data_IF_806267533903
#
_entry.id   IF_806267533903
#
_cell.length_a   1.000
_cell.length_b   1.000
_cell.length_c   1.000
_cell.angle_alpha   90.00
_cell.angle_beta   90.00
_cell.angle_gamma   90.00
#
_symmetry.space_group_name_H-M   'P 1'
#
loop_
_entity.id
_entity.type
_entity.pdbx_description
1 polymer ?
#
# COMPACT_ATOMS: atom_id res chain seq x y z
N UNK A 1 8.34 69.96 -23.86
CA UNK A 1 7.74 68.61 -24.34
C UNK A 1 7.29 67.74 -23.72
N UNK A 2 6.13 67.51 -24.17
CA UNK A 2 5.66 66.65 -23.53
C UNK A 2 5.37 65.89 -24.97
N UNK A 3 6.00 64.46 -24.49
CA UNK A 3 5.78 63.11 -25.38
C UNK A 3 4.71 62.20 -24.94
N UNK A 4 3.65 62.84 -25.60
CA UNK A 4 2.40 61.73 -25.86
C UNK A 4 2.60 60.37 -26.20
N UNK A 5 1.93 59.49 -24.82
CA UNK A 5 2.32 58.11 -25.35
C UNK A 5 1.42 58.12 -26.41
N UNK A 6 1.75 56.64 -27.43
CA UNK A 6 1.29 56.57 -28.29
C UNK A 6 0.35 55.47 -27.58
N UNK A 7 -1.03 55.71 -28.08
CA UNK A 7 -2.28 54.63 -27.93
C UNK A 7 -2.18 53.85 -28.55
N UNK A 8 -1.01 52.82 -28.82
CA UNK A 8 -2.04 51.77 -29.64
C UNK A 8 -1.94 50.33 -28.63
N UNK A 9 -2.52 50.37 -27.91
CA UNK A 9 -3.13 49.59 -27.30
C UNK A 9 -4.46 48.64 -27.94
N UNK A 10 -3.74 48.25 -28.84
CA UNK A 10 -5.16 46.78 -29.92
C UNK A 10 -5.11 45.92 -28.68
N UNK A 11 -6.33 46.28 -27.68
CA UNK A 11 -7.32 45.37 -26.92
C UNK A 11 -7.88 43.98 -27.45
N UNK A 12 -7.16 43.12 -27.62
CA UNK A 12 -8.22 42.17 -28.48
C UNK A 12 -9.02 41.39 -26.91
N UNK A 13 -10.50 41.42 -26.70
CA UNK A 13 -11.10 40.63 -25.94
C UNK A 13 -10.87 39.54 -26.04
N UNK A 14 -10.03 38.92 -24.40
CA UNK A 14 -10.52 37.26 -24.33
C UNK A 14 -11.74 36.40 -24.87
N UNK A 15 -11.51 35.44 -24.87
CA UNK A 15 -12.46 34.10 -25.50
C UNK A 15 -13.75 34.19 -24.52
N UNK A 16 -14.89 34.72 -25.03
CA UNK A 16 -16.24 34.75 -24.71
C UNK A 16 -16.30 33.00 -24.28
N UNK A 17 -17.26 32.58 -23.03
CA UNK A 17 -17.61 31.14 -22.94
C UNK A 17 -18.35 30.57 -23.69
N UNK A 18 -19.03 29.38 -24.20
CA UNK A 18 -20.02 28.97 -25.01
C UNK A 18 -21.20 29.29 -24.35
N UNK A 19 -22.28 29.77 -25.65
CA UNK A 19 -23.40 30.11 -25.35
C UNK A 19 -24.33 28.23 -24.15
N UNK A 20 -24.51 28.81 -22.96
CA UNK A 20 -24.87 27.45 -22.18
C UNK A 20 -24.14 26.99 -21.65
N UNK A 21 -22.83 27.50 -21.27
CA UNK A 21 -21.48 26.44 -21.04
C UNK A 21 -22.13 25.98 -19.36
N UNK A 22 -21.49 25.03 -19.10
CA UNK A 22 -21.72 24.66 -17.37
C UNK A 22 -20.62 25.10 -16.21
N UNK A 23 -19.71 25.81 -17.32
CA UNK A 23 -18.48 26.37 -16.37
C UNK A 23 -17.95 24.80 -15.46
N UNK A 24 -17.60 24.00 -16.19
CA UNK A 24 -17.01 22.30 -15.47
C UNK A 24 -15.30 22.83 -15.49
N UNK A 25 -15.15 22.43 -14.07
CA UNK A 25 -13.46 22.50 -14.33
C UNK A 25 -12.54 21.58 -13.30
N UNK A 26 -11.62 21.15 -12.81
CA UNK A 26 -10.85 20.43 -12.21
C UNK A 26 -10.70 21.53 -11.10
N UNK A 27 -11.09 21.32 -9.57
CA UNK A 27 -10.35 22.04 -8.46
C UNK A 27 -9.25 21.58 -8.32
N UNK A 28 -8.70 21.81 -7.25
CA UNK A 28 -7.17 21.25 -6.56
C UNK A 28 -7.40 20.29 -5.92
N UNK A 29 -6.76 19.11 -6.45
CA UNK A 29 -6.97 17.58 -6.05
C UNK A 29 -6.34 17.75 -4.63
N UNK A 30 -6.77 16.05 -3.89
CA UNK A 30 -5.82 16.08 -2.89
C UNK A 30 -4.34 16.13 -3.15
N UNK A 31 -4.17 15.39 -3.71
CA UNK A 31 -2.50 14.67 -4.77
C UNK A 31 -3.14 14.76 -5.93
N UNK A 32 -1.68 14.89 -6.83
CA UNK A 32 -1.36 14.65 -8.05
C UNK A 32 0.25 13.89 -8.46
N UNK A 33 0.27 13.01 -7.74
CA UNK A 33 1.24 12.11 -7.11
C UNK A 33 0.82 10.80 -6.17
N UNK A 34 1.01 9.55 -6.80
CA UNK A 34 0.12 8.27 -5.97
C UNK A 34 1.40 7.62 -6.39
N UNK A 35 1.41 6.76 -4.72
CA UNK A 35 2.55 5.49 -5.44
C UNK A 35 1.87 4.43 -4.17
N UNK A 36 1.66 3.48 -5.00
CA UNK A 36 1.13 2.01 -3.93
C UNK A 36 1.84 1.43 -4.39
N UNK A 37 1.54 0.34 -3.55
CA UNK A 37 1.91 -1.22 -3.43
C UNK A 37 1.36 -2.13 -4.38
N UNK A 38 1.61 -2.81 -4.71
CA UNK A 38 0.96 -3.70 -5.46
C UNK A 38 -0.20 -4.67 -4.97
N UNK A 39 -0.15 -4.94 -3.94
CA UNK A 39 -1.34 -5.47 -3.09
C UNK A 39 -2.56 -4.50 -2.69
N UNK A 40 -2.24 -3.30 -2.39
CA UNK A 40 -3.33 -2.34 -2.94
C UNK A 40 -4.13 -1.89 -3.57
N UNK A 41 -5.64 -1.60 -3.12
CA UNK A 41 -6.22 -0.69 -4.24
C UNK A 41 -5.95 0.43 -4.74
N UNK A 42 -5.14 0.02 -6.29
CA UNK A 42 -4.55 1.00 -6.85
C UNK A 42 -5.43 2.38 -7.53
N UNK A 43 -6.01 2.73 -7.08
CA UNK A 43 -7.34 3.48 -7.25
C UNK A 43 -6.80 5.24 -7.33
N UNK A 44 -6.71 6.02 -7.78
CA UNK A 44 -7.24 7.49 -8.06
C UNK A 44 -8.31 8.12 -7.89
N UNK A 45 -8.89 8.91 -6.83
CA UNK A 45 -9.79 9.31 -7.15
C UNK A 45 -9.75 11.28 -7.70
N UNK A 46 -10.24 11.42 -8.97
CA UNK A 46 -10.61 12.37 -9.58
C UNK A 46 -11.71 13.36 -9.38
N UNK A 47 -11.69 14.53 -8.85
CA UNK A 47 -12.52 15.58 -8.20
C UNK A 47 -13.17 16.19 -9.30
N UNK A 48 -14.28 16.47 -10.01
CA UNK A 48 -14.49 17.49 -10.63
C UNK A 48 -15.64 18.40 -10.10
N UNK A 49 -15.92 19.72 -10.80
CA UNK A 49 -16.87 20.89 -10.28
C UNK A 49 -18.09 21.33 -11.85
N UNK A 50 -18.72 21.74 -11.30
CA UNK A 50 -19.58 22.95 -12.25
C UNK A 50 -20.04 24.23 -11.40
N UNK A 51 -20.41 24.79 -12.10
CA UNK A 51 -21.17 25.93 -11.68
C UNK A 51 -22.53 26.15 -11.87
N UNK A 52 -23.10 25.36 -13.01
CA UNK A 52 -24.27 25.21 -13.56
C UNK A 52 -24.76 23.85 -12.87
N UNK A 53 -26.04 23.58 -12.66
CA UNK A 53 -25.95 22.36 -11.97
C UNK A 53 -27.77 21.99 -12.00
N UNK A 54 -28.37 22.98 -12.40
CA UNK A 54 -30.02 22.66 -12.23
C UNK A 54 -30.21 21.57 -13.03
N UNK A 55 -29.85 21.07 -14.38
CA UNK A 55 -30.09 20.13 -14.90
C UNK A 55 -28.96 18.88 -14.48
N UNK A 56 -29.09 17.74 -14.67
CA UNK A 56 -28.22 16.34 -15.06
C UNK A 56 -27.41 16.57 -16.12
N UNK A 57 -25.85 16.36 -16.36
CA UNK A 57 -25.12 16.49 -17.29
C UNK A 57 -24.42 14.88 -17.18
N UNK A 58 -23.99 14.40 -18.30
CA UNK A 58 -22.56 13.89 -18.67
C UNK A 58 -21.64 14.84 -19.52
N UNK A 59 -20.25 15.04 -18.67
CA UNK A 59 -19.27 15.44 -19.58
C UNK A 59 -18.26 14.91 -20.27
N UNK A 60 -18.13 14.65 -21.44
CA UNK A 60 -16.81 13.74 -22.04
C UNK A 60 -15.61 14.16 -21.45
N UNK A 61 -14.93 13.47 -21.28
CA UNK A 61 -13.15 13.05 -20.76
C UNK A 61 -12.53 13.15 -21.92
N UNK A 62 -11.28 13.92 -22.41
CA UNK A 62 -10.35 14.15 -22.85
C UNK A 62 -9.05 13.17 -22.40
N UNK A 63 -8.94 11.74 -22.88
CA UNK A 63 -7.86 11.60 -22.08
C UNK A 63 -6.09 11.15 -22.83
N UNK A 64 -4.79 11.47 -22.52
CA UNK A 64 -3.98 11.37 -22.95
C UNK A 64 -2.66 10.93 -22.23
N UNK A 65 -2.27 9.99 -22.67
CA UNK A 65 -1.06 8.93 -21.62
C UNK A 65 0.31 9.35 -22.31
N UNK A 66 1.04 9.36 -21.88
CA UNK A 66 2.67 9.11 -23.11
C UNK A 66 2.78 7.60 -23.11
N UNK A 67 3.94 7.43 -24.23
CA UNK A 67 3.50 6.36 -24.85
C UNK A 67 4.02 5.11 -23.92
N UNK A 68 4.86 5.57 -22.39
CA UNK A 68 4.61 4.17 -21.76
C UNK A 68 4.21 3.92 -20.88
N UNK A 69 3.15 4.94 -20.81
CA UNK A 69 1.99 4.79 -19.98
C UNK A 69 0.80 4.13 -20.69
N UNK A 70 0.36 3.82 -21.44
CA UNK A 70 -0.13 3.78 -22.63
C UNK A 70 -0.30 1.62 -21.95
N UNK A 71 -2.02 1.49 -21.77
CA UNK A 71 -2.38 0.42 -20.81
C UNK A 71 -2.76 0.48 -19.54
N UNK A 72 -1.94 1.24 -18.88
CA UNK A 72 -1.41 1.68 -17.33
C UNK A 72 -2.44 2.01 -16.76
N UNK A 73 -3.88 2.53 -17.25
CA UNK A 73 -4.91 3.62 -16.89
C UNK A 73 -6.19 3.20 -16.64
N UNK A 74 -7.06 2.52 -16.32
CA UNK A 74 -8.30 2.61 -16.93
C UNK A 74 -9.26 3.78 -16.50
N UNK A 75 -9.45 4.96 -17.50
CA UNK A 75 -10.04 5.92 -17.12
C UNK A 75 -11.61 6.16 -17.42
N UNK A 76 -12.53 6.25 -17.11
CA UNK A 76 -13.81 6.73 -17.39
C UNK A 76 -13.80 7.58 -18.80
N UNK A 77 -14.70 7.59 -19.96
CA UNK A 77 -14.53 8.03 -21.19
C UNK A 77 -15.51 9.64 -20.71
N UNK A 78 -15.96 9.50 -19.41
CA UNK A 78 -17.62 10.46 -18.91
C UNK A 78 -17.17 10.53 -17.40
N UNK A 79 -17.54 11.26 -17.12
CA UNK A 79 -18.09 12.08 -15.63
C UNK A 79 -19.66 12.33 -16.02
N UNK A 80 -20.44 11.95 -14.67
CA UNK A 80 -21.86 12.13 -14.37
C UNK A 80 -22.33 12.64 -12.95
N UNK A 81 -23.25 14.32 -14.00
CA UNK A 81 -23.23 15.02 -12.59
C UNK A 81 -25.30 14.57 -12.58
N UNK A 82 -25.28 14.30 -11.02
CA UNK A 82 -26.91 14.72 -11.17
C UNK A 82 -27.58 15.96 -11.09
N UNK A 83 -28.75 16.33 -11.24
CA UNK A 83 -29.70 17.09 -11.37
C UNK A 83 -29.35 17.93 -9.77
N UNK A 84 -28.62 19.22 -9.42
CA UNK A 84 -28.61 19.73 -8.18
C UNK A 84 -27.36 19.66 -7.79
N UNK A 85 -26.35 18.89 -8.42
CA UNK A 85 -24.79 18.81 -8.04
C UNK A 85 -24.06 19.41 -8.64
N UNK A 86 -22.77 19.77 -7.79
CA UNK A 86 -21.99 20.60 -8.17
C UNK A 86 -20.64 20.30 -8.59
N UNK A 87 -20.90 18.92 -7.30
CA UNK A 87 -19.69 17.98 -8.03
C UNK A 87 -19.72 16.66 -8.15
N UNK A 88 -18.16 16.05 -8.74
CA UNK A 88 -18.40 14.46 -9.06
C UNK A 88 -17.02 13.95 -8.73
N UNK A 89 -17.08 12.87 -8.55
CA UNK A 89 -15.63 12.55 -8.52
C UNK A 89 -15.42 11.07 -9.39
N UNK A 90 -14.87 10.58 -10.05
CA UNK A 90 -14.72 9.49 -10.75
C UNK A 90 -13.39 8.96 -10.37
N UNK A 91 -13.28 7.56 -10.34
CA UNK A 91 -12.10 6.99 -10.34
C UNK A 91 -11.16 5.85 -11.40
N UNK A 92 -10.00 6.35 -11.26
CA UNK A 92 -8.76 5.76 -12.33
C UNK A 92 -8.49 4.56 -11.66
N UNK A 93 -8.70 3.55 -11.94
CA UNK A 93 -7.94 2.08 -12.08
C UNK A 93 -6.14 2.14 -12.75
N UNK A 94 -5.51 1.93 -11.82
CA UNK A 94 -3.91 1.94 -11.68
C UNK A 94 -3.44 0.78 -11.58
N UNK A 95 -4.13 -0.19 -11.32
CA UNK A 95 -3.58 -1.67 -11.02
C UNK A 95 -2.82 -2.30 -12.01
N UNK A 96 -2.97 -1.75 -13.38
CA UNK A 96 -2.27 -2.50 -14.64
C UNK A 96 -0.99 -1.61 -14.69
N UNK A 97 -0.24 -0.59 -13.77
CA UNK A 97 0.78 0.20 -13.55
C UNK A 97 2.13 -0.92 -13.78
N UNK A 98 3.09 -0.51 -14.51
CA UNK A 98 4.44 -1.16 -14.64
C UNK A 98 5.00 -1.36 -13.48
N UNK A 99 5.57 -1.93 -12.31
CA UNK A 99 6.49 -1.84 -11.55
C UNK A 99 7.75 -1.61 -11.45
N UNK A 100 7.19 -0.36 -10.34
CA UNK A 100 8.93 0.07 -10.54
C UNK A 100 9.02 1.47 -11.52
N UNK A 101 8.08 2.03 -12.17
CA UNK A 101 7.95 3.08 -13.40
C UNK A 101 6.82 4.35 -13.05
N UNK A 102 7.38 5.03 -13.51
CA UNK A 102 6.50 6.31 -12.78
C UNK A 102 5.55 6.40 -14.23
N UNK A 103 4.35 6.03 -14.09
CA UNK A 103 3.60 6.59 -15.37
C UNK A 103 2.18 8.17 -15.00
N UNK A 104 1.91 8.66 -16.50
CA UNK A 104 0.62 9.46 -16.22
C UNK A 104 0.42 9.55 -17.50
N UNK A 105 -1.02 10.23 -16.88
CA UNK A 105 -2.32 10.54 -17.99
C UNK A 105 -2.81 12.19 -17.62
N UNK A 106 -2.82 12.73 -18.14
CA UNK A 106 -3.40 13.97 -18.15
C UNK A 106 -5.15 13.52 -18.83
N UNK A 107 -5.62 14.37 -17.86
CA UNK A 107 -7.16 14.36 -18.72
C UNK A 107 -7.47 15.81 -18.59
N UNK A 108 -8.51 16.14 -19.90
CA UNK A 108 -9.03 17.09 -20.24
C UNK A 108 -10.53 17.32 -20.39
N UNK A 109 -10.82 18.46 -19.83
CA UNK A 109 -12.84 18.89 -20.07
C UNK A 109 -12.60 19.26 -21.88
N UNK A 110 -13.48 19.02 -22.83
CA UNK A 110 -13.93 19.74 -23.83
C UNK A 110 -14.26 21.32 -24.04
N UNK A 111 -13.40 22.00 -24.41
CA UNK A 111 -13.60 23.43 -24.47
C UNK A 111 -15.03 24.49 -24.45
N UNK A 112 -15.90 23.59 -24.67
CA UNK A 112 -17.61 23.86 -25.01
C UNK A 112 -18.44 23.52 -23.55
N UNK A 113 -17.49 23.01 -22.39
CA UNK A 113 -17.98 23.12 -21.27
C UNK A 113 -17.25 23.47 -19.84
N UNK A 114 -16.15 24.36 -20.85
CA UNK A 114 -15.05 24.98 -19.67
C UNK A 114 -15.16 26.56 -20.46
N UNK A 115 -15.05 27.41 -19.33
CA UNK A 115 -15.34 28.36 -19.00
C UNK A 115 -14.14 29.06 -18.66
N UNK A 116 -13.11 29.94 -19.55
CA UNK A 116 -12.06 30.75 -19.65
C UNK A 116 -11.85 31.33 -18.13
N UNK A 117 -12.50 31.96 -17.38
CA UNK A 117 -12.76 32.58 -15.99
C UNK A 117 -13.18 32.16 -15.69
N UNK A 118 -13.23 30.44 -15.13
CA UNK A 118 -13.75 30.10 -14.11
C UNK A 118 -12.63 29.59 -13.08
N UNK A 119 -12.94 29.63 -11.95
CA UNK A 119 -12.09 28.57 -11.01
C UNK A 119 -11.69 27.52 -11.20
N UNK A 120 -10.56 27.11 -11.09
CA UNK A 120 -9.63 25.53 -11.26
C UNK A 120 -8.98 25.70 -12.92
N UNK A 121 -9.14 24.50 -13.42
CA UNK A 121 -8.76 24.26 -14.59
C UNK A 121 -9.31 23.22 -15.00
N UNK A 122 -8.97 23.37 -17.09
CA UNK A 122 -9.67 22.75 -17.60
C UNK A 122 -8.85 20.93 -18.21
N UNK A 123 -7.92 21.03 -17.72
CA UNK A 123 -7.33 19.76 -17.60
C UNK A 123 -6.21 19.88 -15.98
N UNK A 124 -5.83 18.51 -16.21
CA UNK A 124 -4.95 17.68 -15.16
C UNK A 124 -4.06 17.04 -15.69
N UNK A 125 -2.76 16.99 -14.86
CA UNK A 125 -1.90 15.60 -15.15
C UNK A 125 -1.91 14.92 -13.50
N UNK A 126 -1.96 13.86 -13.78
CA UNK A 126 -1.78 13.02 -12.79
C UNK A 126 -0.59 12.22 -12.79
N UNK A 127 0.29 11.60 -11.62
CA UNK A 127 1.31 10.75 -12.00
C UNK A 127 0.79 9.38 -10.95
N UNK A 128 1.25 8.41 -11.11
CA UNK A 128 1.39 7.17 -10.32
C UNK A 128 2.55 6.15 -10.73
N UNK A 129 2.69 5.16 -9.88
CA UNK A 129 3.33 4.43 -9.72
C UNK A 129 2.81 3.52 -8.43
N UNK A 130 3.38 1.88 -8.99
CA UNK A 130 3.48 0.31 -8.06
C UNK A 130 5.16 0.82 -7.70
N UNK A 131 5.43 0.96 -6.00
CA UNK A 131 6.50 0.94 -5.54
C UNK A 131 6.92 -0.21 -5.25
N UNK A 132 5.90 -1.27 -4.80
CA UNK A 132 6.66 -2.34 -4.88
C UNK A 132 5.85 -3.81 -4.59
N UNK A 133 6.14 -4.28 -5.08
CA UNK A 133 5.39 -6.12 -5.15
C UNK A 133 5.86 -7.24 -4.25
N UNK A 134 5.10 -8.06 -4.03
CA UNK A 134 5.99 -9.15 -3.03
C UNK A 134 6.98 -9.91 -4.54
N UNK A 135 7.90 -10.39 -4.02
CA UNK A 135 8.71 -11.06 -4.84
C UNK A 135 9.64 -12.02 -4.07
N UNK A 136 9.86 -12.96 -4.36
CA UNK A 136 10.66 -14.39 -4.06
C UNK A 136 11.44 -13.89 -3.27
N UNK A 137 12.09 -13.55 -2.01
CA UNK A 137 13.91 -13.17 -2.10
C UNK A 137 14.16 -14.15 -1.27
N UNK A 138 13.82 -15.37 -0.03
CA UNK A 138 14.55 -16.56 0.27
C UNK A 138 13.55 -17.43 -0.23
N UNK A 139 14.26 -18.56 -0.94
CA UNK A 139 13.35 -20.15 -1.19
C UNK A 139 13.48 -21.24 -0.38
N UNK A 140 12.38 -21.49 0.01
CA UNK A 140 12.51 -23.12 0.80
C UNK A 140 13.65 -22.63 2.36
N UNK A 141 13.30 -21.37 3.24
CA UNK A 141 14.03 -21.78 3.89
C UNK A 141 13.81 -22.11 5.19
N UNK A 142 14.49 -23.13 6.16
CA UNK A 142 13.88 -23.83 7.50
C UNK A 142 14.33 -23.24 8.74
N UNK A 143 12.89 -23.57 9.11
CA UNK A 143 12.35 -22.89 10.29
C UNK A 143 12.76 -24.88 11.20
N UNK A 144 13.79 -24.14 11.97
CA UNK A 144 13.86 -25.24 13.16
C UNK A 144 13.53 -24.63 14.46
N UNK A 145 12.34 -25.77 14.92
CA UNK A 145 12.09 -25.47 16.42
C UNK A 145 13.39 -26.56 16.99
N UNK A 146 13.48 -25.62 18.71
CA UNK A 146 13.77 -26.02 19.78
C UNK A 146 13.83 -27.71 19.91
N UNK A 147 12.15 -27.56 19.91
CA UNK A 147 12.08 -28.99 20.43
C UNK A 147 10.27 -29.17 19.83
N UNK A 148 10.16 -30.65 20.03
CA UNK A 148 8.72 -30.97 19.77
C UNK A 148 7.90 -30.90 18.28
N UNK A 149 8.24 -29.81 17.57
CA UNK A 149 8.01 -30.19 15.86
C UNK A 149 9.73 -30.14 15.30
N UNK A 150 9.39 -31.08 13.90
CA UNK A 150 10.40 -31.06 12.81
C UNK A 150 10.38 -29.81 12.32
N UNK A 151 11.75 -29.94 11.70
CA UNK A 151 11.86 -28.95 10.87
C UNK A 151 11.11 -28.60 9.44
N UNK A 152 10.12 -27.19 9.52
CA UNK A 152 9.45 -26.81 8.22
C UNK A 152 10.23 -26.10 7.64
N UNK A 153 9.52 -25.99 6.25
CA UNK A 153 9.80 -24.96 5.33
C UNK A 153 8.99 -23.96 5.07
N UNK A 154 9.20 -22.61 4.66
CA UNK A 154 8.53 -21.57 4.03
C UNK A 154 9.73 -20.44 3.00
N UNK A 155 8.68 -20.19 2.49
CA UNK A 155 9.39 -18.91 1.26
C UNK A 155 9.21 -17.80 1.65
N UNK A 156 10.18 -17.05 1.83
CA UNK A 156 9.97 -15.33 2.12
C UNK A 156 9.91 -14.57 1.04
N UNK A 157 9.57 -13.41 1.09
CA UNK A 157 8.85 -13.03 0.13
C UNK A 157 9.33 -11.59 0.69
N UNK A 158 10.14 -10.39 -0.03
CA UNK A 158 10.42 -9.12 0.24
C UNK A 158 9.84 -8.16 -0.67
N UNK A 159 9.37 -6.66 -0.39
CA UNK A 159 9.19 -6.14 -1.40
C UNK A 159 10.34 -4.86 -1.00
N UNK A 160 11.07 -4.91 -2.60
CA UNK A 160 12.59 -4.39 -2.55
C UNK A 160 12.20 -3.18 -2.94
N UNK A 161 13.19 -2.30 -2.36
CA UNK A 161 13.18 -0.96 -1.69
C UNK A 161 12.16 -0.52 -0.19
N UNK A 162 11.79 -1.66 0.16
CA UNK A 162 10.44 -0.84 1.30
C UNK A 162 10.94 -1.24 2.66
N UNK A 163 11.94 -2.72 2.72
CA UNK A 163 12.20 -3.07 4.25
C UNK A 163 10.82 -4.04 4.46
N UNK A 164 9.70 -4.62 3.37
CA UNK A 164 8.76 -5.07 4.11
C UNK A 164 9.08 -6.92 3.84
N UNK A 165 8.51 -7.55 4.56
CA UNK A 165 9.13 -8.58 4.23
C UNK A 165 7.66 -9.56 4.51
N UNK A 166 7.33 -10.74 4.06
CA UNK A 166 6.66 -11.64 4.40
C UNK A 166 6.96 -13.11 4.27
N UNK A 167 6.42 -13.85 5.63
CA UNK A 167 6.76 -15.35 5.11
C UNK A 167 5.16 -15.56 4.99
N UNK A 168 5.31 -16.69 3.87
CA UNK A 168 4.22 -17.36 3.71
C UNK A 168 3.89 -18.57 4.22
N UNK A 169 2.32 -18.73 4.48
CA UNK A 169 1.87 -19.89 5.32
C UNK A 169 2.79 -20.01 6.84
N UNK A 170 2.95 -18.78 7.34
CA UNK A 170 3.85 -18.83 8.45
C UNK A 170 3.67 -20.27 9.45
N UNK A 171 5.02 -20.90 9.48
CA UNK A 171 5.57 -22.09 10.20
C UNK A 171 4.32 -23.12 10.07
N UNK A 172 3.65 -23.36 8.88
CA UNK A 172 2.38 -24.64 8.24
C UNK A 172 1.10 -23.62 9.37
N UNK A 173 1.27 -22.74 9.66
CA UNK A 173 -0.24 -22.18 10.40
C UNK A 173 -1.50 -21.58 9.47
N UNK A 174 -1.31 -21.96 7.99
CA UNK A 174 -2.15 -21.54 7.08
C UNK A 174 -2.59 -19.89 6.70
N UNK A 175 -1.58 -19.54 7.35
CA UNK A 175 -1.60 -17.65 7.32
C UNK A 175 -0.66 -16.99 7.22
N UNK A 176 -0.45 -15.98 6.50
CA UNK A 176 0.85 -15.45 6.30
C UNK A 176 1.14 -14.22 7.12
N UNK A 177 2.20 -14.16 7.39
CA UNK A 177 3.08 -13.31 8.35
C UNK A 177 3.82 -12.13 7.58
N UNK A 178 3.08 -11.05 7.31
CA UNK A 178 3.61 -9.80 6.66
C UNK A 178 4.35 -9.37 7.74
N UNK A 179 5.29 -8.38 7.89
CA UNK A 179 6.42 -7.74 8.91
C UNK A 179 7.45 -6.50 8.70
N UNK A 180 8.18 -5.42 9.25
CA UNK A 180 8.86 -4.92 8.61
C UNK A 180 10.50 -5.64 9.53
N UNK A 181 11.18 -5.17 9.41
CA UNK A 181 12.54 -5.19 10.29
C UNK A 181 12.97 -3.34 10.64
N UNK A 182 12.86 -3.40 11.62
CA UNK A 182 12.99 -2.69 12.89
C UNK A 182 14.54 -2.36 12.62
N UNK A 183 15.28 -1.26 12.15
CA UNK A 183 16.55 -0.74 11.84
C UNK A 183 17.30 -1.29 11.59
N UNK A 184 18.17 -1.84 9.90
CA UNK A 184 18.42 -2.66 9.80
C UNK A 184 19.63 -3.40 9.91
N UNK A 185 20.55 -1.78 10.51
CA UNK A 185 21.89 -1.80 11.13
C UNK A 185 22.15 -2.38 11.95
N UNK A 186 20.96 -2.53 12.66
CA UNK A 186 21.30 -3.43 14.01
C UNK A 186 21.91 -5.26 14.01
N UNK A 187 22.58 -5.16 14.58
CA UNK A 187 23.23 -7.26 14.70
C UNK A 187 21.79 -7.67 14.98
N UNK A 188 20.75 -7.52 15.74
CA UNK A 188 19.54 -8.27 16.35
C UNK A 188 18.25 -6.96 16.08
N UNK A 189 18.15 -6.88 14.15
CA UNK A 189 16.94 -6.14 13.90
C UNK A 189 15.65 -6.90 14.51
N UNK A 190 14.76 -5.64 14.97
CA UNK A 190 13.70 -6.42 15.58
C UNK A 190 12.50 -6.83 14.05
N UNK A 191 11.46 -7.97 14.09
CA UNK A 191 10.64 -8.10 13.46
C UNK A 191 9.40 -7.78 14.19
N UNK A 192 8.67 -6.62 13.34
CA UNK A 192 7.16 -6.13 13.65
C UNK A 192 6.34 -6.44 12.56
N UNK A 193 5.14 -7.28 12.90
CA UNK A 193 4.39 -7.83 12.16
C UNK A 193 3.59 -6.14 11.90
N UNK A 194 3.18 -6.78 10.37
CA UNK A 194 2.18 -5.62 9.67
C UNK A 194 0.78 -5.74 9.60
N UNK A 195 0.59 -7.18 9.93
CA UNK A 195 -0.71 -8.03 9.65
C UNK A 195 -0.70 -9.21 10.51
N UNK A 196 -2.31 -9.57 10.43
CA UNK A 196 -2.27 -10.94 10.86
C UNK A 196 -1.66 -11.54 12.45
N UNK A 197 -1.80 -10.14 13.35
CA UNK A 197 -1.64 -10.21 14.86
C UNK A 197 -2.65 -9.37 15.36
N UNK A 198 -2.32 -9.49 16.41
CA UNK A 198 -3.25 -8.60 17.94
C UNK A 198 -2.12 -8.21 18.64
N UNK A 199 -2.15 -7.06 19.06
CA UNK A 199 -1.41 -5.99 20.18
C UNK A 199 -1.29 -7.20 21.64
N UNK A 200 -0.32 -7.44 22.10
CA UNK A 200 -0.39 -8.04 23.59
C UNK A 200 -0.96 -6.33 24.79
N UNK A 201 -0.45 -5.41 24.25
CA UNK A 201 -1.16 -4.28 25.26
C UNK A 201 -2.61 -4.33 25.02
N UNK A 202 -3.52 -5.14 24.34
CA UNK A 202 -4.85 -4.89 24.23
C UNK A 202 -5.08 -5.82 25.29
N UNK A 203 -4.65 -6.52 26.05
CA UNK A 203 -4.61 -7.37 27.04
C UNK A 203 -3.95 -7.05 28.56
N UNK A 204 -3.12 -6.32 28.78
CA UNK A 204 -2.76 -6.01 29.27
C UNK A 204 -2.34 -4.48 29.93
N UNK A 205 -1.91 -3.90 31.31
CA UNK A 205 -1.99 -2.80 31.50
C UNK A 205 -0.22 -2.35 30.74
N UNK A 206 0.52 -3.30 31.06
CA UNK A 206 2.00 -3.22 30.41
C UNK A 206 3.12 -4.04 29.93
N UNK A 207 3.29 -3.69 28.46
CA UNK A 207 3.91 -4.58 27.59
C UNK A 207 5.49 -4.18 28.30
N UNK A 208 6.09 -4.66 28.60
CA UNK A 208 7.96 -4.77 28.80
C UNK A 208 8.28 -5.38 28.08
N UNK A 209 7.69 -6.15 26.81
CA UNK A 209 8.84 -7.36 25.87
C UNK A 209 8.11 -6.87 24.63
N UNK A 210 7.26 -5.98 24.19
CA UNK A 210 6.55 -5.82 22.51
C UNK A 210 6.46 -6.81 22.01
N UNK A 211 5.30 -7.21 23.06
CA UNK A 211 4.58 -8.60 22.72
C UNK A 211 3.60 -8.68 21.72
N UNK A 212 3.28 -9.73 20.76
CA UNK A 212 2.63 -9.64 20.37
C UNK A 212 1.84 -11.21 19.90
N UNK A 213 -0.01 -11.53 19.81
CA UNK A 213 -0.43 -12.48 18.76
C UNK A 213 -0.26 -12.45 17.75
N UNK A 214 0.53 -14.32 17.29
CA UNK A 214 0.01 -14.14 15.96
C UNK A 214 -1.69 -14.90 15.98
N UNK A 215 -2.58 -13.73 14.86
CA UNK A 215 -3.63 -14.07 14.64
C UNK A 215 -4.31 -13.88 13.47
N UNK A 216 -5.10 -14.67 12.86
CA UNK A 216 -6.06 -14.04 12.00
C UNK A 216 -6.69 -12.92 11.60
N UNK A 217 -6.49 -11.93 11.12
CA UNK A 217 -6.72 -10.30 11.42
C UNK A 217 -7.88 -10.47 10.44
N UNK A 218 -8.05 -10.78 9.47
CA UNK A 218 -9.04 -11.02 8.26
C UNK A 218 -10.50 -11.97 8.99
N UNK A 219 -9.84 -13.27 9.75
CA UNK A 219 -11.34 -14.25 9.95
C UNK A 219 -11.48 -14.12 11.10
N UNK A 220 -11.13 -13.35 12.14
CA UNK A 220 -11.25 -12.80 13.45
C UNK A 220 -10.71 -14.19 14.00
N UNK A 221 -9.99 -14.90 13.97
CA UNK A 221 -9.54 -16.12 14.64
C UNK A 221 -8.39 -16.33 15.06
N UNK A 222 -8.04 -17.10 15.97
CA UNK A 222 -6.98 -17.56 16.60
C UNK A 222 -6.33 -18.65 15.77
N UNK A 223 -5.27 -19.37 15.32
CA UNK A 223 -4.97 -20.37 14.19
C UNK A 223 -4.62 -21.34 15.04
N UNK A 224 -5.30 -22.36 15.16
CA UNK A 224 -4.36 -23.84 15.41
C UNK A 224 -4.13 -24.48 14.82
N UNK A 225 -3.14 -25.34 15.07
CA UNK A 225 -1.78 -26.00 13.99
C UNK A 225 -1.13 -26.87 14.43
N UNK A 226 -0.62 -27.85 14.03
CA UNK A 226 1.14 -28.35 13.93
C UNK A 226 1.86 -28.05 13.01
N UNK A 227 2.52 -27.31 13.42
CA UNK A 227 3.72 -27.06 11.99
C UNK A 227 3.95 -27.89 11.16
N UNK A 228 4.39 -28.90 11.56
CA UNK A 228 5.17 -30.30 10.70
C UNK A 228 3.70 -31.03 10.24
N UNK A 229 2.37 -30.16 10.44
CA UNK A 229 1.16 -31.32 10.01
C UNK A 229 0.63 -32.58 10.70
N UNK A 230 1.63 -33.46 11.45
CA UNK A 230 1.92 -34.93 11.93
C UNK A 230 2.13 -34.86 13.91
N UNK A 231 2.51 -34.05 14.35
CA UNK A 231 2.63 -33.81 15.64
C UNK A 231 1.61 -32.85 16.23
N UNK A 232 1.18 -34.27 17.25
CA UNK A 232 -0.03 -33.49 18.67
C UNK A 232 0.59 -33.58 19.79
N UNK A 233 -0.03 -32.88 20.83
CA UNK A 233 -0.68 -31.68 20.42
C UNK A 233 -0.40 -30.35 19.87
N UNK A 234 -1.09 -29.94 18.90
CA UNK A 234 -1.02 -28.74 18.05
C UNK A 234 -0.30 -27.52 18.75
N UNK A 235 -0.46 -26.44 18.30
CA UNK A 235 -0.27 -25.08 19.16
C UNK A 235 -1.76 -24.38 18.56
N UNK A 236 -1.99 -24.38 19.87
CA UNK A 236 -3.38 -23.36 19.61
C UNK A 236 -3.98 -21.61 19.66
N UNK A 237 -2.37 -21.84 20.61
CA UNK A 237 -2.17 -19.79 20.46
C UNK A 237 -0.37 -19.89 20.62
N UNK A 238 -0.52 -18.66 20.04
CA UNK A 238 1.26 -18.53 20.15
C UNK A 238 1.92 -16.66 20.39
N UNK A 239 2.20 -16.27 21.46
CA UNK A 239 2.22 -15.48 21.52
C UNK A 239 4.23 -15.16 21.22
N UNK A 240 4.32 -13.59 20.73
CA UNK A 240 5.60 -13.35 20.28
C UNK A 240 6.35 -12.64 20.84
N UNK A 241 7.88 -12.80 20.94
CA UNK A 241 8.28 -11.54 22.18
C UNK A 241 9.15 -10.48 21.18
N UNK A 242 9.21 -9.67 21.64
CA UNK A 242 10.14 -8.58 20.25
C UNK A 242 10.77 -7.59 20.57
N UNK A 243 10.92 -7.43 22.29
CA UNK A 243 11.81 -6.83 22.58
C UNK A 243 12.97 -5.82 22.44
N UNK A 244 13.45 -4.83 22.59
CA UNK A 244 14.82 -3.99 22.92
C UNK A 244 15.08 -2.86 23.95
N UNK A 245 16.27 -2.63 24.54
CA UNK A 245 17.52 -1.90 23.60
C UNK A 245 18.96 -1.92 24.00
N UNK A 246 18.94 -3.90 23.80
CA UNK A 246 20.26 -4.62 24.23
C UNK A 246 20.52 -5.95 23.76
N UNK A 247 18.80 -6.26 23.65
CA UNK A 247 19.11 -8.04 23.57
C UNK A 247 17.06 -7.86 22.56
N UNK A 248 17.08 -8.23 21.84
CA UNK A 248 15.99 -8.99 21.17
C UNK A 248 15.91 -10.42 21.23
N UNK A 249 13.79 -10.79 21.32
CA UNK A 249 13.79 -12.02 20.94
C UNK A 249 13.35 -12.89 20.02
N UNK A 250 12.56 -11.87 18.99
CA UNK A 250 12.35 -12.35 17.39
C UNK A 250 13.62 -11.12 17.08
N UNK A 251 13.78 -12.02 15.94
CA UNK A 251 14.64 -10.73 15.12
C UNK A 251 15.50 -11.28 14.00
N UNK A 252 15.80 -10.14 13.15
CA UNK A 252 16.48 -10.81 12.09
C UNK A 252 17.81 -10.37 12.24
N UNK A 253 18.96 -11.11 11.65
CA UNK A 253 20.50 -10.57 11.45
C UNK A 253 20.53 -10.88 9.54
N UNK A 254 20.52 -9.64 9.00
CA UNK A 254 20.47 -9.47 8.18
C UNK A 254 21.94 -9.43 7.65
N UNK A 255 23.00 -9.37 8.84
CA UNK A 255 24.31 -9.48 7.96
C UNK A 255 24.80 -10.99 8.12
N UNK A 256 24.09 -11.91 8.97
CA UNK A 256 24.55 -13.42 9.00
C UNK A 256 23.29 -14.04 8.63
N UNK A 257 22.88 -13.37 7.71
CA UNK A 257 21.52 -14.21 7.04
C UNK A 257 20.50 -15.51 7.89
N UNK A 258 20.33 -14.79 9.16
CA UNK A 258 19.83 -15.69 10.28
C UNK A 258 18.98 -14.90 11.18
N UNK A 259 17.79 -15.57 11.80
CA UNK A 259 16.95 -14.73 12.64
C UNK A 259 16.05 -15.93 13.03
N UNK A 260 15.27 -15.32 13.92
CA UNK A 260 14.62 -15.99 15.25
C UNK A 260 13.06 -15.08 15.49
N UNK A 261 12.56 -16.62 15.92
CA UNK A 261 10.93 -16.21 17.01
C UNK A 261 11.25 -16.87 17.76
N UNK A 262 10.65 -16.02 19.04
CA UNK A 262 10.57 -16.39 20.37
C UNK A 262 9.10 -16.60 20.81
N UNK A 263 8.36 -17.81 21.34
CA UNK A 263 6.94 -17.79 20.90
C UNK A 263 6.95 -18.88 22.59
N UNK A 264 5.69 -17.95 23.45
CA UNK A 264 5.15 -18.65 24.54
C UNK A 264 3.82 -19.28 23.74
N UNK A 265 3.73 -20.79 24.06
CA UNK A 265 2.73 -21.06 22.86
C UNK A 265 1.85 -22.15 24.06
N UNK A 266 0.64 -22.19 23.68
CA UNK A 266 -0.10 -22.71 24.40
C UNK A 266 -0.34 -24.29 23.49
N UNK A 267 -1.00 -25.34 23.89
CA UNK A 267 -1.13 -26.16 23.11
C UNK A 267 -2.86 -27.26 23.10
N UNK A 268 -3.04 -28.03 22.14
CA UNK A 268 -4.49 -27.96 21.80
C UNK A 268 -4.94 -28.81 23.29
N UNK A 269 -3.85 -29.72 24.01
CA UNK A 269 -4.45 -30.33 25.51
C UNK A 269 -3.95 -29.24 26.60
N UNK A 270 -4.35 -28.75 26.51
CA UNK A 270 -4.13 -27.04 27.48
C UNK A 270 -2.71 -27.03 28.08
N UNK A 271 -1.72 -27.60 27.54
CA UNK A 271 -0.38 -27.70 28.50
C UNK A 271 0.18 -26.02 27.19
N UNK A 272 1.49 -25.64 28.16
CA UNK A 272 2.29 -24.41 27.29
C UNK A 272 3.78 -24.81 27.58
N UNK A 273 4.44 -24.19 26.59
CA UNK A 273 5.59 -24.13 26.37
C UNK A 273 6.03 -23.02 26.18
N UNK A 274 7.31 -22.52 26.47
CA UNK A 274 8.00 -21.34 25.65
C UNK A 274 9.08 -22.34 24.45
N UNK A 275 9.18 -21.76 23.32
CA UNK A 275 9.93 -22.37 22.38
C UNK A 275 10.69 -21.11 21.60
N UNK A 276 11.75 -21.40 20.53
CA UNK A 276 12.15 -21.13 20.26
C UNK A 276 12.43 -21.70 18.27
N UNK A 277 12.05 -20.92 17.40
CA UNK A 277 12.30 -20.80 16.33
C UNK A 277 13.31 -20.45 15.53
N UNK A 278 14.83 -21.01 15.31
CA UNK A 278 15.63 -20.31 14.39
C UNK A 278 15.29 -20.93 12.62
N UNK A 279 16.07 -20.00 12.05
CA UNK A 279 15.65 -19.82 10.48
C UNK A 279 17.05 -19.47 9.96
N UNK A 280 17.54 -20.12 9.04
CA UNK A 280 18.72 -19.31 7.98
C UNK A 280 18.22 -19.37 6.38
N UNK A 281 18.74 -18.22 5.67
CA UNK A 281 18.07 -17.93 4.46
C UNK A 281 19.48 -17.29 3.51
N UNK A 282 19.24 -17.81 2.20
CA UNK A 282 20.09 -16.89 1.06
C UNK A 282 19.38 -15.94 0.46
N UNK A 283 19.37 -14.94 0.77
CA UNK A 283 18.88 -14.02 -0.27
C UNK A 283 19.29 -13.72 -1.71
N UNK A 284 17.44 -13.66 -2.44
CA UNK A 284 18.08 -13.77 -3.76
C UNK A 284 18.53 -12.27 -4.37
N UNK A 285 18.49 -11.54 -3.31
CA UNK A 285 18.04 -9.37 -3.82
C UNK A 285 18.25 -9.18 -2.57
N UNK A 286 19.05 -7.68 -2.41
CA UNK A 286 19.10 -6.86 -1.77
C UNK A 286 17.58 -5.95 -1.17
N UNK A 287 16.70 -6.93 -0.11
CA UNK A 287 15.52 -5.58 0.08
C UNK A 287 15.16 -4.50 0.04
N UNK A 288 16.54 -4.25 0.62
CA UNK A 288 16.76 -1.88 1.10
C UNK A 288 17.20 -1.66 -0.74
N UNK A 289 17.64 -2.15 -1.14
CA UNK A 289 17.92 -1.56 -2.95
C UNK A 289 17.18 -1.24 -3.73
#
# INVERSE_FOLDING_TARGET
>A
MLVSCSDNDDYEPGPAPAEDCMSVYFPIQASYNYEFLADEDCIVPVKVKRAESAEAATIPLTVTANEDSQGAFVIPSQVEFAAGEKEAVFNVDCSNLPLRAKCSFTVKIPEEYVNPYSEGTADITVYASIIGAWELWAENVPFEFQDKYNTVYSDIYAMRGTGKFKIENFIGSGVDLPFVVNDPAKDYAIITPTANYDDYSNYVEQDDFNCWYFYDSENDYWPSWSPDGVTFPGISYALVYGYDDSYAYTYMRLSKNEGRFYFSMTYDDGTFGWNYVDFSYEPLFDPFE
#
